data_IF_086599335907
#
_entry.id   IF_086599335907
#
_cell.length_a   1.000
_cell.length_b   1.000
_cell.length_c   1.000
_cell.angle_alpha   90.00
_cell.angle_beta   90.00
_cell.angle_gamma   90.00
#
_symmetry.space_group_name_H-M   'P 1'
#
loop_
_entity.id
_entity.type
_entity.pdbx_description
1 polymer ?
#
# COMPACT_ATOMS: atom_id res chain seq x y z
N UNK A 1 -83.99 -12.33 -5.24
CA UNK A 1 -82.78 -11.98 -5.75
C UNK A 1 -82.18 -10.75 -5.16
N UNK A 2 -81.64 -10.38 -3.96
CA UNK A 2 -81.15 -9.20 -3.41
C UNK A 2 -79.62 -9.23 -4.23
N UNK A 3 -79.49 -8.33 -5.17
CA UNK A 3 -77.96 -7.66 -5.88
C UNK A 3 -77.42 -7.09 -4.66
N UNK A 4 -76.66 -7.23 -3.63
CA UNK A 4 -75.69 -6.64 -3.00
C UNK A 4 -74.70 -6.00 -3.83
N UNK A 5 -75.12 -4.75 -3.64
CA UNK A 5 -74.25 -3.45 -4.64
C UNK A 5 -72.65 -3.87 -3.65
N UNK A 6 -71.44 -4.21 -3.82
CA UNK A 6 -70.22 -4.34 -3.25
C UNK A 6 -69.88 -2.53 -3.59
N UNK A 7 -69.56 -1.81 -2.45
CA UNK A 7 -69.55 -0.47 -2.62
C UNK A 7 -68.38 -0.28 -3.37
N UNK A 8 -67.91 0.66 -4.19
CA UNK A 8 -66.75 1.28 -4.64
C UNK A 8 -65.84 1.87 -3.81
N UNK A 9 -64.75 0.85 -3.90
CA UNK A 9 -63.75 1.69 -2.66
C UNK A 9 -63.46 3.08 -3.13
N UNK A 10 -63.36 3.69 -1.66
CA UNK A 10 -63.37 5.54 -1.92
C UNK A 10 -61.82 5.83 -2.86
N UNK A 11 -61.67 5.91 -4.12
CA UNK A 11 -60.50 6.22 -4.73
C UNK A 11 -60.37 7.37 -4.13
N UNK A 12 -59.81 7.78 -2.98
CA UNK A 12 -59.41 9.66 -2.47
C UNK A 12 -57.93 9.43 -3.01
N UNK A 13 -57.53 10.52 -4.66
CA UNK A 13 -56.80 10.37 -5.17
C UNK A 13 -56.07 11.51 -4.29
N UNK A 14 -54.58 11.14 -4.30
CA UNK A 14 -53.53 12.31 -3.86
C UNK A 14 -53.37 13.86 -4.30
N UNK A 15 -53.83 14.39 -2.60
CA UNK A 15 -53.50 15.68 -2.94
C UNK A 15 -52.01 16.57 -3.37
N UNK A 16 -52.68 17.68 -4.32
CA UNK A 16 -51.30 18.30 -4.97
C UNK A 16 -50.05 18.50 -3.78
N UNK A 17 -50.25 18.78 -2.44
CA UNK A 17 -49.41 19.00 -1.47
C UNK A 17 -49.33 17.64 -0.97
N UNK A 18 -49.73 16.84 -0.68
CA UNK A 18 -49.31 15.36 -0.52
C UNK A 18 -47.75 15.00 -1.39
N UNK A 19 -48.07 15.00 -2.70
CA UNK A 19 -47.37 15.09 -4.04
C UNK A 19 -45.58 15.31 -3.45
N UNK A 20 -45.98 16.89 -3.40
CA UNK A 20 -44.95 18.05 -3.08
C UNK A 20 -43.77 17.56 -1.98
N UNK A 21 -44.72 17.05 -0.31
CA UNK A 21 -44.32 16.48 0.15
C UNK A 21 -43.13 15.70 0.30
N UNK A 22 -43.87 14.78 -0.80
CA UNK A 22 -43.19 13.38 -0.91
C UNK A 22 -41.87 13.73 -1.84
N UNK A 23 -42.14 14.99 -2.67
CA UNK A 23 -40.85 15.11 -3.86
C UNK A 23 -39.91 15.61 -2.83
N UNK A 24 -40.49 16.27 -1.93
CA UNK A 24 -38.80 17.15 -1.17
C UNK A 24 -38.51 16.31 -0.60
N UNK A 25 -39.10 15.01 0.41
CA UNK A 25 -38.76 14.07 1.11
C UNK A 25 -37.23 13.50 0.36
N UNK A 26 -37.89 12.87 -0.84
CA UNK A 26 -37.28 11.99 -2.05
C UNK A 26 -36.32 12.43 -2.09
N UNK A 27 -36.19 13.75 -2.23
CA UNK A 27 -34.89 14.37 -2.76
C UNK A 27 -33.74 14.64 -1.58
N UNK A 28 -34.54 15.61 -0.22
CA UNK A 28 -33.46 14.87 1.05
C UNK A 28 -32.33 13.66 0.89
N UNK A 29 -33.25 12.48 0.74
CA UNK A 29 -32.58 11.36 1.07
C UNK A 29 -31.82 10.82 -0.17
N UNK A 30 -32.51 11.38 -1.33
CA UNK A 30 -31.71 10.69 -2.12
C UNK A 30 -30.62 11.48 -2.29
N UNK A 31 -30.33 13.07 -1.73
CA UNK A 31 -29.06 13.92 -1.67
C UNK A 31 -27.86 13.00 -0.61
N UNK A 32 -28.53 12.76 0.31
CA UNK A 32 -27.99 11.87 1.73
C UNK A 32 -27.13 10.65 1.16
N UNK A 33 -28.20 9.90 0.11
CA UNK A 33 -27.25 8.62 -0.30
C UNK A 33 -26.36 9.50 -1.54
N UNK A 34 -26.39 10.08 -2.27
CA UNK A 34 -25.18 10.53 -3.13
C UNK A 34 -24.27 10.59 -1.98
N UNK A 35 -24.65 11.88 -0.92
CA UNK A 35 -22.96 12.31 -0.55
C UNK A 35 -22.51 10.90 0.22
N UNK A 36 -23.16 9.93 0.89
CA UNK A 36 -22.86 8.72 1.52
C UNK A 36 -22.27 7.76 0.67
N UNK A 37 -22.25 7.62 -0.86
CA UNK A 37 -21.81 7.10 -1.67
C UNK A 37 -20.44 7.66 -1.91
N UNK A 38 -20.68 9.12 -2.54
CA UNK A 38 -19.30 9.51 -2.76
C UNK A 38 -18.16 9.52 -1.60
N UNK A 39 -17.98 9.60 -0.90
CA UNK A 39 -17.47 9.51 0.47
C UNK A 39 -16.99 8.10 0.64
N UNK A 40 -18.01 6.86 0.49
CA UNK A 40 -17.59 5.10 0.34
C UNK A 40 -16.54 4.89 -0.26
N UNK A 41 -16.57 6.15 -2.16
CA UNK A 41 -15.99 5.57 -2.53
C UNK A 41 -14.43 6.09 -2.33
N UNK A 42 -14.50 7.50 -2.32
CA UNK A 42 -12.98 8.27 -1.65
C UNK A 42 -12.36 7.55 -1.01
N UNK A 43 -13.20 6.71 0.50
CA UNK A 43 -12.06 5.91 1.47
C UNK A 43 -11.82 4.46 1.17
N UNK A 44 -12.67 4.25 -0.18
CA UNK A 44 -12.70 2.69 -0.70
C UNK A 44 -11.12 2.67 -1.34
N UNK A 45 -11.72 3.80 -2.12
CA UNK A 45 -9.65 4.23 -2.75
C UNK A 45 -8.49 4.75 -2.38
N UNK A 46 -8.68 5.44 -0.83
CA UNK A 46 -7.69 5.68 -0.33
C UNK A 46 -7.18 4.05 0.65
N UNK A 47 -7.80 3.50 1.19
CA UNK A 47 -7.63 2.17 1.70
C UNK A 47 -7.04 1.32 0.23
N UNK A 48 -7.48 1.25 -0.41
CA UNK A 48 -6.94 0.36 -1.56
C UNK A 48 -5.91 0.77 -1.98
N UNK A 49 -5.35 2.07 -2.10
CA UNK A 49 -3.97 2.76 -2.37
C UNK A 49 -2.65 2.37 -1.36
N UNK A 50 -3.38 2.31 0.41
CA UNK A 50 -2.79 2.43 1.33
C UNK A 50 -2.31 0.76 1.40
N UNK A 51 -3.46 -0.56 1.21
CA UNK A 51 -3.35 -1.83 0.98
C UNK A 51 -2.23 -2.00 0.03
N UNK A 52 -2.00 -1.56 -1.12
CA UNK A 52 -1.02 -1.92 -1.89
C UNK A 52 0.77 -1.35 -1.32
N UNK A 53 0.93 0.03 -1.40
CA UNK A 53 1.32 0.59 -0.47
C UNK A 53 2.23 -0.42 0.31
N UNK A 54 1.53 -0.90 1.25
CA UNK A 54 1.68 -2.04 1.97
C UNK A 54 2.44 -3.40 1.73
N UNK A 55 1.38 -3.62 0.72
CA UNK A 55 2.16 -5.11 0.18
C UNK A 55 3.19 -4.75 -0.82
N UNK A 56 3.55 -3.59 -1.21
CA UNK A 56 4.95 -3.30 -1.97
C UNK A 56 6.23 -3.34 -1.14
N UNK A 57 6.01 -2.43 0.29
CA UNK A 57 6.92 -2.47 1.31
C UNK A 57 7.06 -3.78 2.21
N UNK A 58 6.15 -4.51 2.09
CA UNK A 58 6.82 -6.05 2.47
C UNK A 58 6.98 -6.57 1.49
N UNK A 59 7.02 -6.83 0.06
CA UNK A 59 7.52 -7.42 -0.90
C UNK A 59 9.04 -7.04 -0.83
N UNK A 60 9.49 -5.51 -0.71
CA UNK A 60 10.55 -5.37 -0.35
C UNK A 60 11.64 -5.77 0.55
N UNK A 61 11.10 -5.80 1.31
CA UNK A 61 11.70 -5.99 2.75
C UNK A 61 11.66 -7.85 2.97
N UNK A 62 10.61 -8.42 2.30
CA UNK A 62 10.84 -10.13 2.09
C UNK A 62 12.06 -10.52 0.93
N UNK A 63 12.11 -9.64 -0.17
CA UNK A 63 13.36 -9.49 -0.79
C UNK A 63 14.54 -9.56 -0.09
N UNK A 64 14.79 -8.15 0.49
CA UNK A 64 16.40 -7.91 1.31
C UNK A 64 16.56 -9.20 2.44
N UNK A 65 15.02 -9.98 3.18
CA UNK A 65 15.08 -10.90 4.18
C UNK A 65 15.49 -12.19 3.49
N UNK A 66 15.11 -12.34 2.08
CA UNK A 66 15.43 -13.83 1.18
C UNK A 66 17.10 -14.06 0.93
N UNK A 67 17.88 -12.96 0.35
CA UNK A 67 19.34 -12.22 0.21
C UNK A 67 20.21 -11.74 1.36
N UNK A 68 19.28 -11.37 2.82
CA UNK A 68 20.07 -11.57 3.95
C UNK A 68 20.46 -13.07 4.41
N UNK A 69 19.48 -14.30 3.83
CA UNK A 69 19.51 -15.46 4.55
C UNK A 69 20.44 -16.59 3.76
N UNK A 70 20.91 -15.55 2.72
CA UNK A 70 22.21 -16.28 1.99
C UNK A 70 23.26 -15.71 2.00
N UNK A 71 23.54 -14.96 2.83
CA UNK A 71 25.04 -13.51 2.91
C UNK A 71 25.35 -14.43 4.17
N UNK A 72 26.53 -14.25 4.54
CA UNK A 72 27.56 -14.03 6.03
C UNK A 72 27.93 -12.16 6.36
N UNK A 73 27.96 -11.16 5.74
CA UNK A 73 28.25 -10.35 5.90
C UNK A 73 27.21 -9.12 4.80
N UNK A 74 26.94 -8.21 5.77
CA UNK A 74 26.26 -7.22 5.02
C UNK A 74 26.76 -6.08 5.39
N UNK A 75 26.92 -5.00 4.19
CA UNK A 75 27.42 -3.60 4.29
C UNK A 75 26.67 -2.39 4.00
N UNK A 76 26.54 -1.62 5.06
CA UNK A 76 25.61 -0.48 4.73
C UNK A 76 26.38 0.65 4.09
N UNK A 77 26.32 1.53 3.04
CA UNK A 77 26.94 2.26 2.36
C UNK A 77 26.42 3.83 2.90
N UNK A 78 26.31 4.37 3.22
CA UNK A 78 25.27 5.66 3.97
C UNK A 78 25.47 6.91 2.63
N UNK A 79 26.55 7.05 2.31
CA UNK A 79 26.45 8.52 1.21
C UNK A 79 25.73 7.91 -0.17
N UNK A 80 25.49 6.62 -0.22
CA UNK A 80 24.78 5.99 -1.35
C UNK A 80 23.23 5.21 -1.30
N UNK A 81 23.41 5.42 0.01
CA UNK A 81 21.68 4.98 0.46
C UNK A 81 21.57 2.92 0.22
N UNK A 82 22.94 2.41 -0.06
CA UNK A 82 23.03 0.84 -0.52
C UNK A 82 23.76 -0.31 0.57
N UNK A 83 22.63 -0.78 0.80
CA UNK A 83 23.32 -2.15 1.33
C UNK A 83 23.79 -3.25 -0.05
N UNK A 84 24.91 -3.51 0.89
CA UNK A 84 25.29 -4.89 -0.10
C UNK A 84 25.60 -6.12 0.77
N UNK A 85 25.35 -7.14 0.08
CA UNK A 85 25.42 -8.45 0.77
C UNK A 85 26.50 -9.39 0.30
N UNK A 86 27.15 -10.10 0.85
CA UNK A 86 28.38 -10.75 0.56
C UNK A 86 28.31 -12.39 1.34
N UNK A 87 29.05 -12.66 0.26
CA UNK A 87 29.14 -14.75 0.42
C UNK A 87 30.42 -14.49 1.49
N UNK A 88 30.77 -15.83 2.16
CA UNK A 88 31.75 -16.11 3.37
C UNK A 88 33.06 -16.40 2.42
N UNK A 89 33.03 -15.26 0.90
CA UNK A 89 34.08 -15.61 -0.06
C UNK A 89 34.44 -14.08 -0.42
N UNK A 90 33.68 -13.20 0.43
CA UNK A 90 33.61 -11.82 0.47
C UNK A 90 33.47 -11.55 -1.40
N UNK A 91 32.38 -11.99 -1.89
CA UNK A 91 32.15 -12.08 -3.07
C UNK A 91 30.29 -11.22 -3.60
N UNK A 92 30.23 -10.06 -3.51
CA UNK A 92 29.13 -9.67 -3.83
C UNK A 92 27.97 -10.46 -4.48
N UNK A 93 26.74 -10.64 -3.33
CA UNK A 93 25.71 -11.70 -3.88
C UNK A 93 24.65 -10.81 -4.48
N UNK A 94 23.90 -9.86 -3.52
CA UNK A 94 23.16 -8.50 -4.28
C UNK A 94 23.08 -7.25 -3.36
N UNK A 95 22.56 -6.23 -3.72
CA UNK A 95 22.91 -5.03 -3.48
C UNK A 95 21.50 -4.51 -3.28
N UNK A 96 20.84 -3.58 -2.83
CA UNK A 96 19.96 -2.35 -2.70
C UNK A 96 20.43 -1.35 -2.75
N UNK A 97 19.59 -0.57 -3.45
CA UNK A 97 19.76 0.85 -3.50
C UNK A 97 18.75 1.58 -3.51
N UNK A 98 18.71 2.78 -2.43
CA UNK A 98 17.72 4.10 -3.11
C UNK A 98 18.50 4.46 -4.24
N UNK A 99 17.85 5.01 -5.11
CA UNK A 99 17.72 5.96 -6.34
C UNK A 99 16.94 6.84 -6.17
N UNK A 100 17.67 8.35 -5.49
CA UNK A 100 16.58 9.46 -5.23
C UNK A 100 16.40 10.31 -5.85
N UNK A 101 16.74 10.02 -7.46
CA UNK A 101 16.32 10.84 -8.54
C UNK A 101 14.74 10.26 -9.42
N UNK A 102 14.87 8.84 -9.35
CA UNK A 102 14.19 7.55 -9.65
C UNK A 102 13.12 7.64 -8.62
N UNK A 103 12.72 8.43 -7.18
CA UNK A 103 12.44 7.75 -6.17
C UNK A 103 11.93 6.11 -5.79
N UNK A 104 13.13 5.59 -6.79
CA UNK A 104 12.83 3.94 -6.89
C UNK A 104 13.91 3.05 -5.48
N UNK A 105 13.54 2.15 -5.00
CA UNK A 105 14.43 0.94 -4.61
C UNK A 105 15.03 0.31 -5.80
N UNK A 106 15.84 0.01 -6.22
CA UNK A 106 16.81 -0.74 -7.00
C UNK A 106 17.25 -2.15 -6.51
N UNK A 107 17.36 -3.17 -6.97
CA UNK A 107 17.71 -4.45 -6.78
C UNK A 107 18.91 -4.36 -7.51
N UNK A 108 20.06 -5.47 -7.76
CA UNK A 108 21.32 -5.68 -8.19
C UNK A 108 21.49 -7.30 -7.60
N UNK A 109 21.30 -7.87 -8.97
CA UNK A 109 21.49 -9.13 -8.42
C UNK A 109 22.92 -9.59 -8.65
N UNK A 110 23.64 -8.62 -8.02
CA UNK A 110 25.34 -9.40 -8.17
C UNK A 110 26.08 -8.87 -9.32
N UNK A 111 27.44 -8.97 -9.53
CA UNK A 111 28.40 -8.36 -10.17
C UNK A 111 27.96 -8.79 -11.78
N UNK A 112 26.99 -9.41 -11.93
CA UNK A 112 26.51 -10.20 -13.58
C UNK A 112 25.23 -9.34 -13.96
N UNK A 113 24.46 -8.15 -12.86
CA UNK A 113 23.20 -7.31 -13.03
C UNK A 113 23.71 -5.65 -12.57
N UNK A 114 24.56 -4.96 -13.42
CA UNK A 114 25.37 -3.69 -12.85
C UNK A 114 24.11 -2.81 -13.15
N UNK A 115 22.88 -3.22 -13.63
CA UNK A 115 22.00 -2.12 -13.76
C UNK A 115 20.83 -2.01 -13.31
N UNK A 116 20.90 -3.50 -12.49
CA UNK A 116 20.05 -3.96 -11.80
C UNK A 116 18.42 -3.08 -11.79
N UNK A 117 17.19 -3.80 -10.79
CA UNK A 117 15.79 -3.63 -11.61
C UNK A 117 15.47 -2.62 -10.28
N UNK A 118 14.21 -1.94 -10.87
CA UNK A 118 13.19 -1.67 -9.57
C UNK A 118 12.54 -2.63 -9.08
N UNK A 119 12.43 -2.96 -7.70
CA UNK A 119 11.87 -3.84 -6.50
C UNK A 119 10.30 -3.50 -7.19
N UNK A 120 10.01 -2.55 -6.93
CA UNK A 120 8.45 -2.24 -6.43
C UNK A 120 8.18 -0.71 -7.67
N UNK A 121 7.16 -0.78 -7.98
CA UNK A 121 6.71 0.32 -8.37
C UNK A 121 6.00 1.82 -7.76
N UNK A 122 6.22 1.32 -6.23
CA UNK A 122 5.90 2.80 -5.40
C UNK A 122 7.54 3.11 -5.50
N UNK A 123 6.45 4.70 -5.06
CA UNK A 123 7.70 5.71 -4.57
C UNK A 123 8.48 5.27 -3.54
N UNK A 124 9.25 5.37 -2.86
CA UNK A 124 10.27 5.30 -1.84
C UNK A 124 10.94 6.98 -1.54
N UNK A 125 10.28 7.16 -0.28
CA UNK A 125 11.02 8.20 0.17
C UNK A 125 11.92 8.17 1.26
N UNK A 126 12.02 7.33 1.85
CA UNK A 126 13.30 6.86 2.74
C UNK A 126 13.95 5.41 2.65
N UNK A 127 15.06 5.42 3.02
CA UNK A 127 15.24 3.98 2.86
C UNK A 127 16.48 4.24 3.94
N UNK A 128 16.77 3.50 5.34
CA UNK A 128 17.81 3.87 6.29
C UNK A 128 18.17 2.45 6.31
N UNK A 129 19.29 1.90 6.39
CA UNK A 129 19.52 0.60 7.30
C UNK A 129 20.70 0.78 8.01
N UNK A 130 20.96 0.02 9.29
CA UNK A 130 22.15 -0.24 10.16
C UNK A 130 22.58 -1.81 10.06
N UNK A 131 23.56 -2.06 10.04
CA UNK A 131 24.42 -3.31 10.04
C UNK A 131 25.03 -3.81 11.80
N UNK A 132 24.77 -4.79 12.13
CA UNK A 132 25.69 -4.94 13.24
C UNK A 132 26.38 -6.08 12.49
N UNK A 133 27.69 -6.11 12.34
CA UNK A 133 28.68 -7.12 11.75
C UNK A 133 28.45 -8.28 12.98
N UNK A 134 28.85 -8.16 14.60
CA UNK A 134 28.97 -8.85 15.58
C UNK A 134 27.97 -9.78 15.89
N UNK A 135 27.02 -9.46 15.37
CA UNK A 135 26.04 -10.33 15.66
C UNK A 135 24.96 -11.04 14.62
N UNK A 136 25.49 -10.61 13.07
CA UNK A 136 24.93 -10.90 11.94
C UNK A 136 23.71 -10.32 11.53
N UNK A 137 23.29 -8.94 12.20
CA UNK A 137 22.00 -8.34 11.93
C UNK A 137 22.17 -7.12 10.91
N UNK A 138 21.16 -7.35 10.18
CA UNK A 138 20.74 -6.20 9.07
C UNK A 138 19.75 -5.64 9.71
N UNK A 139 19.11 -4.11 10.20
CA UNK A 139 18.14 -3.90 10.49
C UNK A 139 17.93 -2.83 9.72
N UNK A 140 16.42 -2.99 8.82
CA UNK A 140 15.93 -1.79 8.30
C UNK A 140 15.06 -0.87 9.39
N UNK A 141 16.18 0.48 9.13
CA UNK A 141 15.75 1.04 10.31
C UNK A 141 14.44 2.16 10.12
N UNK A 142 14.33 2.20 8.67
CA UNK A 142 13.00 3.24 7.92
C UNK A 142 12.84 2.63 6.36
N UNK A 143 11.79 2.35 6.22
CA UNK A 143 11.49 2.10 4.55
C UNK A 143 10.06 2.95 4.38
N UNK A 144 10.58 4.07 3.93
CA UNK A 144 8.92 4.92 4.11
C UNK A 144 8.53 5.04 2.41
N UNK A 145 7.65 3.92 2.31
CA UNK A 145 6.86 4.20 0.51
C UNK A 145 5.44 5.37 0.37
N UNK A 146 5.54 5.66 -0.50
CA UNK A 146 4.28 6.99 -0.42
C UNK A 146 3.41 6.11 -1.82
N UNK A 147 2.38 5.65 -1.63
CA UNK A 147 0.95 5.14 -2.44
C UNK A 147 0.82 6.29 -3.77
N UNK A 148 -0.01 6.01 -4.84
CA UNK A 148 -0.57 6.96 -5.59
C UNK A 148 -1.37 8.22 -5.19
N UNK A 149 -2.21 8.02 -4.57
CA UNK A 149 -3.12 8.77 -3.60
C UNK A 149 -1.98 9.45 -2.17
N UNK A 150 -0.63 9.32 -1.78
CA UNK A 150 -0.12 10.35 -1.36
C UNK A 150 0.06 9.72 -0.11
N UNK A 151 -0.89 8.48 0.28
CA UNK A 151 -0.85 7.63 1.70
C UNK A 151 1.23 7.02 1.79
N UNK A 152 0.87 7.37 3.06
CA UNK A 152 2.59 7.17 3.34
C UNK A 152 2.45 5.87 4.27
N UNK A 153 3.42 4.69 4.08
CA UNK A 153 3.63 3.53 4.67
C UNK A 153 4.85 3.87 5.07
N UNK A 154 5.23 3.62 6.42
CA UNK A 154 6.64 2.82 7.13
C UNK A 154 6.55 1.80 7.95
N UNK A 155 7.90 1.18 7.67
CA UNK A 155 7.60 -0.31 7.65
C UNK A 155 9.73 -0.14 8.64
N UNK A 156 9.37 -1.14 9.17
CA UNK A 156 11.51 -1.56 9.77
C UNK A 156 11.15 -3.30 10.24
N UNK A 157 12.60 -3.25 9.90
CA UNK A 157 12.45 -4.70 9.98
C UNK A 157 13.84 -5.16 10.50
N UNK A 158 14.20 -6.27 11.24
CA UNK A 158 15.33 -6.87 11.42
C UNK A 158 15.80 -8.52 10.70
N UNK A 159 16.41 -8.69 10.17
CA UNK A 159 17.14 -10.06 9.13
C UNK A 159 18.46 -10.34 9.97
N UNK A 160 18.40 -11.33 10.26
CA UNK A 160 19.24 -12.47 10.41
C UNK A 160 20.13 -12.75 9.30
N UNK A 161 21.35 -12.94 9.40
CA UNK A 161 22.30 -13.25 8.36
C UNK A 161 22.72 -14.79 8.69
N UNK A 162 22.39 -15.85 8.18
CA UNK A 162 22.57 -17.10 8.47
C UNK A 162 23.91 -17.93 8.00
N UNK A 163 24.95 -17.27 7.39
CA UNK A 163 26.05 -17.81 6.56
C UNK A 163 27.07 -17.38 7.71
N UNK A 164 27.00 -17.36 9.26
CA UNK A 164 28.63 -16.66 9.65
C UNK A 164 29.10 -17.89 9.73
#
# INVERSE_FOLDING_TARGET
VALSRRGLADSRGFTLTEVTVVIVLASVVTLGLVAFYLNSQAMWMDASTQALAQRDATSILEYMRQDGHRAALAVWTAPLHKVTFYDNSLNELDSFFWDQAGDSLMHHGGPSDPLGRAIAPTVVEQFAVSTDPNYGLVTVDTLRVRSTSGVRVTMSTTIGLFNQ
#
